data_IF_297947753480
#
_entry.id   IF_297947753480
#
_cell.length_a   1.000
_cell.length_b   1.000
_cell.length_c   1.000
_cell.angle_alpha   90.00
_cell.angle_beta   90.00
_cell.angle_gamma   90.00
#
_symmetry.space_group_name_H-M   'P 1'
#
loop_
_entity.id
_entity.type
_entity.pdbx_description
1 polymer ?
#
# COMPACT_ATOMS: atom_id res chain seq x y z
N UNK A 1 13.61 -21.78 -43.18
CA UNK A 1 13.25 -21.54 -42.15
C UNK A 1 13.63 -20.38 -41.50
N UNK A 2 13.30 -18.94 -41.77
CA UNK A 2 14.43 -17.30 -41.77
C UNK A 2 13.44 -17.85 -39.74
N UNK A 3 14.38 -17.66 -38.85
CA UNK A 3 14.42 -17.62 -37.22
C UNK A 3 14.36 -15.84 -37.70
N UNK A 4 13.26 -15.21 -37.44
CA UNK A 4 12.96 -13.85 -36.39
C UNK A 4 14.01 -13.71 -35.50
N UNK A 5 14.68 -12.40 -35.49
CA UNK A 5 15.44 -11.87 -34.62
C UNK A 5 14.47 -11.79 -33.24
N UNK A 6 15.51 -11.76 -32.40
CA UNK A 6 14.42 -11.77 -31.04
C UNK A 6 14.81 -9.90 -30.97
N UNK A 7 13.11 -9.41 -30.87
CA UNK A 7 13.59 -7.88 -30.44
C UNK A 7 13.88 -7.68 -29.14
N UNK A 8 15.09 -7.38 -28.96
CA UNK A 8 15.52 -7.07 -27.82
C UNK A 8 14.29 -5.60 -27.55
N UNK A 9 13.86 -6.21 -26.55
CA UNK A 9 12.61 -5.11 -26.23
C UNK A 9 13.63 -4.43 -24.70
N UNK A 10 13.65 -3.02 -25.82
CA UNK A 10 14.40 -1.83 -25.07
C UNK A 10 13.89 -1.66 -23.36
N UNK A 11 14.99 -1.75 -22.47
CA UNK A 11 14.38 -1.61 -21.68
C UNK A 11 13.85 -0.38 -21.34
N UNK A 12 12.49 0.65 -20.31
CA UNK A 12 12.61 1.46 -19.85
C UNK A 12 13.07 2.46 -19.71
N UNK A 13 13.95 3.71 -20.07
CA UNK A 13 14.69 4.38 -19.29
C UNK A 13 13.99 5.34 -18.16
N UNK A 14 13.03 4.86 -17.37
CA UNK A 14 12.22 5.28 -16.30
C UNK A 14 13.13 5.36 -15.11
N UNK A 15 13.04 6.16 -14.09
CA UNK A 15 13.93 5.96 -12.35
C UNK A 15 13.62 4.87 -11.85
N UNK A 16 12.94 3.52 -12.37
CA UNK A 16 13.11 2.42 -11.90
C UNK A 16 13.71 1.32 -12.22
N UNK A 17 14.65 1.67 -13.72
CA UNK A 17 15.47 1.07 -13.79
C UNK A 17 16.49 0.43 -13.48
N UNK A 18 16.70 -1.25 -13.29
CA UNK A 18 17.57 -1.79 -12.84
C UNK A 18 17.54 -1.57 -10.62
N UNK A 19 16.43 -0.73 -10.40
CA UNK A 19 16.32 -1.31 -9.09
C UNK A 19 15.97 -2.24 -8.78
N UNK A 20 16.13 -3.22 -7.54
CA UNK A 20 15.86 -3.86 -6.83
C UNK A 20 13.77 -3.97 -6.72
N UNK A 21 13.45 -2.90 -6.92
CA UNK A 21 12.01 -2.90 -6.71
C UNK A 21 11.91 -2.52 -8.11
N UNK A 22 12.18 -2.69 -9.20
CA UNK A 22 11.99 -2.85 -10.46
C UNK A 22 10.61 -3.41 -11.04
N UNK A 23 10.72 -4.90 -10.75
CA UNK A 23 10.09 -5.75 -10.68
C UNK A 23 8.64 -5.80 -9.83
N UNK A 24 8.95 -5.39 -8.60
CA UNK A 24 7.69 -5.32 -7.69
C UNK A 24 6.77 -3.86 -8.39
N UNK A 25 7.56 -2.66 -8.87
CA UNK A 25 6.34 -1.67 -9.52
C UNK A 25 6.01 -1.84 -10.34
N UNK A 26 7.01 -2.57 -11.71
CA UNK A 26 6.39 -2.69 -12.95
C UNK A 26 4.95 -4.06 -12.42
N UNK A 27 4.91 -5.08 -11.72
CA UNK A 27 3.87 -5.95 -11.55
C UNK A 27 2.48 -4.84 -10.64
N UNK A 28 2.72 -3.87 -10.42
CA UNK A 28 1.88 -3.32 -9.41
C UNK A 28 1.31 -2.23 -10.48
N UNK A 29 2.00 -1.53 -11.12
CA UNK A 29 1.72 -1.16 -12.34
C UNK A 29 0.38 -1.54 -13.06
N UNK A 30 1.29 -2.96 -13.85
CA UNK A 30 0.63 -3.91 -14.83
C UNK A 30 -0.48 -3.96 -14.33
N UNK A 31 -1.16 -4.23 -12.86
CA UNK A 31 -2.24 -4.75 -12.19
C UNK A 31 -3.07 -3.42 -11.77
N UNK A 32 -3.07 -2.32 -12.27
CA UNK A 32 -3.75 -0.81 -12.54
C UNK A 32 -3.49 -0.26 -10.47
N UNK A 33 -3.10 -1.47 -9.99
CA UNK A 33 -2.66 -0.86 -8.28
C UNK A 33 -1.88 0.41 -7.92
N UNK A 34 -0.75 0.56 -8.51
CA UNK A 34 0.11 1.72 -8.84
C UNK A 34 0.08 2.50 -9.98
N UNK A 35 -0.10 3.72 -10.08
CA UNK A 35 0.46 4.41 -10.92
C UNK A 35 1.84 5.57 -10.73
N UNK A 36 2.61 6.07 -11.34
CA UNK A 36 3.65 6.53 -11.23
C UNK A 36 3.78 8.34 -11.41
N UNK A 37 4.01 9.23 -11.37
CA UNK A 37 3.58 10.84 -11.08
C UNK A 37 4.10 11.17 -12.63
N UNK A 38 3.87 10.52 -13.47
CA UNK A 38 3.48 10.65 -15.14
C UNK A 38 5.05 10.96 -15.47
N UNK A 39 5.33 10.70 -17.10
CA UNK A 39 6.42 11.14 -17.60
C UNK A 39 7.66 9.87 -17.74
N UNK A 40 7.32 9.17 -17.31
CA UNK A 40 8.42 7.72 -16.72
C UNK A 40 8.77 7.88 -15.24
N UNK A 41 8.52 8.84 -14.63
CA UNK A 41 8.53 8.96 -12.82
C UNK A 41 7.72 7.89 -11.94
N UNK A 42 8.46 7.31 -11.09
CA UNK A 42 7.68 6.93 -10.35
C UNK A 42 7.94 7.17 -8.73
N UNK A 43 9.18 7.87 -8.18
CA UNK A 43 9.79 8.05 -7.10
C UNK A 43 9.86 7.63 -6.24
N UNK A 44 10.63 5.93 -6.66
CA UNK A 44 10.81 4.88 -5.81
C UNK A 44 11.30 5.22 -4.34
N UNK A 45 11.68 6.71 -4.17
CA UNK A 45 12.77 6.92 -2.89
C UNK A 45 11.42 7.95 -1.88
N UNK A 46 10.43 8.71 -3.02
CA UNK A 46 9.79 9.65 -1.98
C UNK A 46 8.68 9.01 -1.14
N UNK A 47 8.33 9.64 0.00
CA UNK A 47 7.83 9.29 0.98
C UNK A 47 6.76 8.62 0.81
N UNK A 48 5.25 7.96 1.10
CA UNK A 48 3.98 7.75 0.61
C UNK A 48 3.29 8.10 1.49
N UNK A 49 2.40 8.72 1.18
CA UNK A 49 1.14 9.51 2.33
C UNK A 49 0.31 8.61 2.44
N UNK A 50 0.05 8.55 4.07
CA UNK A 50 -1.05 7.86 3.93
C UNK A 50 -2.44 7.53 2.87
N UNK A 51 -2.61 8.87 2.72
CA UNK A 51 -3.77 8.59 1.35
C UNK A 51 -3.28 7.85 0.51
N UNK A 52 -2.68 8.23 -0.14
CA UNK A 52 -1.99 7.48 -1.54
C UNK A 52 -1.87 5.98 -1.28
N UNK A 53 -0.83 5.24 0.39
CA UNK A 53 -1.46 3.81 0.57
C UNK A 53 -2.78 3.46 0.91
N UNK A 54 -3.84 4.31 1.61
CA UNK A 54 -4.87 3.87 0.93
C UNK A 54 -5.58 3.48 -0.40
N UNK A 55 -5.06 4.49 -1.30
CA UNK A 55 -5.37 4.15 -2.74
C UNK A 55 -4.76 2.69 -3.68
N UNK A 56 -3.36 2.94 -2.92
CA UNK A 56 -2.84 1.17 -2.76
C UNK A 56 -4.06 -0.18 -2.49
N UNK A 57 -3.98 0.15 -1.65
CA UNK A 57 -4.78 -0.82 -0.87
C UNK A 57 -6.43 -1.16 -1.40
N UNK A 58 -6.95 0.16 -1.73
CA UNK A 58 -7.91 0.25 -2.23
C UNK A 58 -7.94 -1.05 -3.90
N UNK A 59 -7.21 -0.32 -4.54
CA UNK A 59 -6.89 -0.99 -5.64
C UNK A 59 -6.53 -2.59 -6.23
N UNK A 60 -5.63 -3.03 -5.06
CA UNK A 60 -5.10 -4.18 -5.17
C UNK A 60 -6.32 -4.78 -4.55
N UNK A 61 -7.18 -5.07 -3.38
CA UNK A 61 -7.98 -5.74 -3.21
C UNK A 61 -9.68 -5.49 -3.74
N UNK A 62 -9.92 -4.07 -4.86
CA UNK A 62 -10.83 -4.17 -5.85
C UNK A 62 -12.11 -3.69 -4.67
N UNK A 63 -11.70 -3.02 -3.86
CA UNK A 63 -12.71 -2.78 -2.86
C UNK A 63 -13.81 -1.98 -3.40
N UNK A 64 -15.52 -2.49 -2.76
CA UNK A 64 -16.96 -1.82 -3.38
C UNK A 64 -16.77 -0.21 -3.00
N UNK A 65 -17.70 0.53 -3.56
CA UNK A 65 -18.07 1.76 -3.33
C UNK A 65 -17.67 1.97 -1.40
N UNK A 66 -17.20 2.62 -0.91
CA UNK A 66 -17.78 3.17 0.24
C UNK A 66 -17.78 4.34 0.55
N UNK A 67 -18.82 5.16 1.72
CA UNK A 67 -19.01 6.38 1.70
C UNK A 67 -19.15 6.69 3.69
N UNK A 68 -18.02 6.25 4.20
CA UNK A 68 -17.37 6.39 5.32
C UNK A 68 -16.34 7.56 4.92
N UNK A 69 -16.54 9.05 5.47
CA UNK A 69 -15.75 9.87 5.36
C UNK A 69 -14.98 10.21 6.52
N UNK A 70 -13.85 11.17 6.44
CA UNK A 70 -13.09 12.18 8.00
C UNK A 70 -13.84 13.48 7.01
N UNK A 71 -13.63 14.39 8.42
CA UNK A 71 -13.22 15.88 8.35
C UNK A 71 -12.57 16.11 7.74
N UNK A 72 -11.04 16.16 7.35
CA UNK A 72 -10.24 16.35 6.84
C UNK A 72 -10.29 15.49 5.37
N UNK A 73 -10.46 15.03 4.84
CA UNK A 73 -10.49 14.04 3.36
C UNK A 73 -9.94 15.19 2.39
N UNK A 74 -10.85 15.95 2.24
CA UNK A 74 -10.75 17.27 1.76
C UNK A 74 -9.34 17.83 1.50
N UNK A 75 -7.89 18.00 2.39
CA UNK A 75 -6.52 17.86 2.26
C UNK A 75 -6.21 17.29 1.56
N UNK A 76 -6.75 15.76 1.40
CA UNK A 76 -6.35 15.04 -0.01
C UNK A 76 -6.49 15.29 -1.26
N UNK A 77 -6.17 15.02 -2.23
CA UNK A 77 -5.79 15.33 -3.71
C UNK A 77 -7.51 14.51 -4.25
N UNK A 78 -8.21 15.09 -4.80
CA UNK A 78 -9.74 14.26 -5.20
C UNK A 78 -9.72 12.73 -5.32
N UNK A 79 -8.46 13.03 -6.57
CA UNK A 79 -8.66 11.52 -6.90
C UNK A 79 -8.14 10.34 -5.72
N UNK A 80 -7.77 10.36 -4.48
CA UNK A 80 -7.08 9.79 -3.53
C UNK A 80 -8.48 9.26 -2.80
N UNK A 81 -9.54 10.59 -2.78
CA UNK A 81 -11.16 10.58 -1.42
C UNK A 81 -11.30 9.01 -1.77
N UNK A 82 -11.77 8.53 -2.85
CA UNK A 82 -12.53 7.27 -3.06
C UNK A 82 -11.45 6.07 -2.31
N UNK A 83 -10.19 6.04 -2.80
CA UNK A 83 -9.08 4.86 -2.16
C UNK A 83 -9.51 5.09 -0.13
N UNK A 84 -9.54 5.96 -0.06
CA UNK A 84 -10.00 6.65 1.68
C UNK A 84 -11.17 5.93 2.00
N UNK A 85 -12.53 6.07 1.52
CA UNK A 85 -13.73 6.13 1.84
C UNK A 85 -14.35 4.43 1.76
N UNK A 86 -13.12 4.13 0.69
CA UNK A 86 -13.57 2.92 0.16
C UNK A 86 -13.00 1.54 1.51
N UNK A 87 -11.90 1.77 1.66
CA UNK A 87 -10.70 1.02 2.80
C UNK A 87 -11.13 1.79 4.38
N UNK A 88 -11.94 3.07 4.29
CA UNK A 88 -12.67 3.38 6.00
C UNK A 88 -13.91 2.49 5.93
N UNK A 89 -14.54 2.30 4.96
CA UNK A 89 -15.77 1.17 4.91
C UNK A 89 -16.00 0.18 4.87
N UNK A 90 -14.74 -0.69 4.58
CA UNK A 90 -14.04 -1.82 4.39
C UNK A 90 -13.27 -2.09 5.90
N UNK A 91 -13.33 -1.34 6.97
CA UNK A 91 -12.94 -1.31 8.05
C UNK A 91 -11.21 -1.76 8.01
N UNK A 92 -10.71 -1.53 7.52
CA UNK A 92 -9.03 -1.34 7.03
C UNK A 92 -8.59 0.35 7.52
N UNK A 93 -9.21 1.12 7.42
CA UNK A 93 -8.82 2.24 7.84
C UNK A 93 -9.60 2.75 8.81
N UNK A 94 -9.29 3.51 10.04
CA UNK A 94 -9.98 4.01 11.45
C UNK A 94 -9.63 5.64 11.56
N UNK A 95 -8.89 5.77 11.10
CA UNK A 95 -8.14 7.53 11.03
C UNK A 95 -7.13 7.60 11.97
N UNK A 96 -6.85 8.20 13.17
CA UNK A 96 -6.18 9.41 14.18
C UNK A 96 -6.51 9.47 14.98
N UNK A 97 -8.24 9.38 15.42
CA UNK A 97 -9.13 10.27 16.39
C UNK A 97 -10.08 11.07 15.72
N UNK A 98 -11.24 11.61 16.60
CA UNK A 98 -11.96 12.62 16.37
C UNK A 98 -12.15 12.72 15.07
N UNK A 99 -12.78 11.64 14.32
CA UNK A 99 -12.86 11.86 12.65
C UNK A 99 -11.92 12.28 11.99
N UNK A 100 -10.60 12.30 12.28
CA UNK A 100 -9.44 12.44 11.56
C UNK A 100 -8.58 11.50 10.87
N UNK A 101 -8.60 11.72 9.21
CA UNK A 101 -7.81 10.83 8.93
C UNK A 101 -6.09 11.22 8.50
N UNK A 102 -5.99 12.60 8.64
CA UNK A 102 -4.81 12.49 8.40
C UNK A 102 -3.96 12.41 6.81
N UNK A 103 -4.38 12.86 5.70
CA UNK A 103 -4.49 12.10 4.18
C UNK A 103 -2.90 12.50 3.94
N UNK A 104 -2.41 13.46 4.05
CA UNK A 104 -0.96 13.43 3.53
C UNK A 104 0.29 13.80 4.25
N UNK A 105 0.26 13.54 5.65
CA UNK A 105 1.03 12.74 6.32
C UNK A 105 1.52 11.48 5.72
N UNK A 106 3.37 11.84 5.73
CA UNK A 106 4.10 10.12 5.66
C UNK A 106 3.47 8.74 6.51
N UNK A 107 2.95 8.19 5.88
CA UNK A 107 2.42 6.89 6.33
C UNK A 107 3.99 5.74 6.87
N UNK A 108 3.50 5.41 7.96
CA UNK A 108 4.59 5.13 9.09
C UNK A 108 4.60 3.23 8.84
N UNK A 109 6.07 3.07 9.05
CA UNK A 109 5.65 1.20 9.17
C UNK A 109 4.72 0.62 10.13
N UNK A 110 4.54 1.00 10.87
CA UNK A 110 3.35 0.88 11.79
C UNK A 110 2.10 0.67 11.73
N UNK A 111 1.77 1.42 10.38
CA UNK A 111 0.69 2.03 9.67
C UNK A 111 0.34 1.48 8.81
N UNK A 112 1.40 0.94 7.56
CA UNK A 112 1.47 0.33 6.84
C UNK A 112 0.88 -1.42 7.17
N UNK A 113 2.08 -2.14 8.46
CA UNK A 113 1.64 -3.40 9.24
C UNK A 113 0.00 -2.95 9.57
N UNK A 114 -0.31 -2.10 10.55
CA UNK A 114 -2.46 -2.31 10.57
C UNK A 114 -2.67 -2.72 9.41
N UNK A 115 -2.88 -1.79 8.65
CA UNK A 115 -3.80 -1.65 7.34
C UNK A 115 -3.60 -2.43 6.61
N UNK A 116 -2.18 -3.36 6.23
CA UNK A 116 -2.28 -4.94 5.56
C UNK A 116 -2.73 -5.82 6.61
N UNK A 117 -2.55 -6.32 7.92
CA UNK A 117 -3.47 -6.83 8.52
C UNK A 117 -4.60 -6.59 8.71
N UNK A 118 -5.21 -5.71 8.44
CA UNK A 118 -6.49 -5.36 8.19
C UNK A 118 -6.79 -5.84 6.61
N UNK A 119 -6.44 -5.64 5.74
CA UNK A 119 -6.80 -5.83 4.43
C UNK A 119 -7.05 -7.24 4.22
N UNK A 120 -5.52 -7.98 4.88
CA UNK A 120 -5.39 -9.80 5.09
C UNK A 120 -7.19 -10.21 5.06
N UNK A 121 -7.10 -9.88 6.56
CA UNK A 121 -8.40 -10.15 7.43
C UNK A 121 -9.39 -9.97 6.89
N UNK A 122 -9.80 -8.53 5.99
CA UNK A 122 -10.73 -8.68 5.27
C UNK A 122 -11.23 -9.82 3.91
N UNK A 123 -9.98 -10.03 3.47
CA UNK A 123 -9.80 -11.28 2.64
C UNK A 123 -9.91 -12.72 3.14
N UNK A 124 -10.10 -12.86 4.62
CA UNK A 124 -10.05 -13.70 5.39
C UNK A 124 -8.64 -14.81 5.80
N UNK A 125 -7.43 -13.91 5.29
CA UNK A 125 -6.72 -14.14 5.78
C UNK A 125 -5.84 -13.61 7.44
N UNK A 126 -6.03 -14.58 8.25
CA UNK A 126 -5.25 -13.92 9.26
C UNK A 126 -4.13 -15.16 10.03
N UNK A 127 -3.04 -14.32 10.19
CA UNK A 127 -1.89 -14.90 10.57
C UNK A 127 -2.03 -15.19 12.25
N UNK A 128 -1.47 -16.19 12.42
CA UNK A 128 -0.87 -16.52 13.89
C UNK A 128 -0.30 -15.31 14.83
N UNK A 129 -0.86 -15.34 15.97
CA UNK A 129 -0.30 -14.54 17.36
C UNK A 129 1.28 -15.36 17.39
N UNK A 130 2.54 -14.96 17.13
CA UNK A 130 3.32 -15.07 17.53
C UNK A 130 4.41 -14.92 18.06
N UNK A 131 5.52 -15.16 18.91
CA UNK A 131 6.80 -14.38 19.49
C UNK A 131 7.52 -13.61 18.01
N UNK A 132 7.68 -12.28 18.51
CA UNK A 132 8.33 -11.59 17.47
C UNK A 132 10.24 -11.77 17.65
N UNK A 133 10.76 -12.02 16.74
CA UNK A 133 12.20 -12.03 17.17
C UNK A 133 12.72 -10.84 17.09
N UNK A 134 12.46 -9.69 16.65
CA UNK A 134 12.89 -8.43 17.25
C UNK A 134 13.22 -7.61 18.05
N UNK A 135 14.59 -7.41 18.22
CA UNK A 135 14.99 -6.57 19.57
C UNK A 135 14.25 -5.62 20.04
N UNK A 136 14.15 -4.81 19.30
CA UNK A 136 13.05 -3.43 19.41
C UNK A 136 11.18 -3.64 19.51
N UNK A 137 10.93 -5.23 19.40
CA UNK A 137 9.70 -5.15 19.58
C UNK A 137 9.05 -4.43 20.43
N UNK A 138 9.47 -3.99 22.08
CA UNK A 138 9.20 -2.91 23.02
C UNK A 138 8.39 -1.95 22.51
N UNK A 139 9.04 -1.79 21.59
CA UNK A 139 8.82 0.18 20.86
C UNK A 139 7.45 -0.45 19.91
N UNK A 140 6.79 -1.14 19.33
CA UNK A 140 5.94 -1.26 18.49
C UNK A 140 4.65 -1.43 19.23
N UNK A 141 3.30 -0.31 19.36
CA UNK A 141 2.47 -0.18 19.78
C UNK A 141 1.07 -0.82 19.52
N UNK A 142 1.43 -1.39 17.74
CA UNK A 142 0.11 -2.45 17.62
C UNK A 142 0.96 -3.73 17.22
N UNK A 143 1.07 -4.47 18.47
CA UNK A 143 2.44 -5.88 18.26
C UNK A 143 1.74 -6.63 17.26
N UNK A 144 0.02 -7.22 17.83
CA UNK A 144 -0.99 -8.00 17.42
C UNK A 144 -0.50 -8.32 15.99
N UNK A 145 -0.65 -7.18 14.71
CA UNK A 145 -0.30 -6.68 13.49
C UNK A 145 1.08 -7.13 12.86
N UNK A 146 1.68 -6.57 13.61
CA UNK A 146 3.11 -7.28 13.26
C UNK A 146 3.30 -8.79 13.28
N UNK A 147 2.44 -9.14 14.97
CA UNK A 147 2.88 -11.05 14.87
C UNK A 147 1.81 -11.53 13.93
N UNK A 148 0.88 -11.11 13.28
CA UNK A 148 0.46 -11.79 12.21
C UNK A 148 0.97 -11.58 11.34
N UNK A 149 1.41 -10.66 10.75
CA UNK A 149 2.16 -10.52 9.69
C UNK A 149 2.97 -11.04 9.23
N UNK A 150 4.08 -11.18 10.33
CA UNK A 150 5.66 -12.05 10.53
C UNK A 150 5.19 -13.48 10.00
N UNK A 151 4.42 -14.27 11.01
CA UNK A 151 3.64 -15.24 11.04
C UNK A 151 3.48 -15.98 9.79
N UNK A 152 3.13 -14.68 8.79
CA UNK A 152 2.36 -14.72 7.20
C UNK A 152 3.71 -14.41 6.48
N UNK A 153 5.25 -14.34 7.23
CA UNK A 153 6.25 -13.63 6.20
C UNK A 153 5.96 -12.61 5.30
N UNK A 154 4.91 -12.04 5.66
CA UNK A 154 5.12 -10.29 5.34
C UNK A 154 6.28 -9.67 5.59
N UNK A 155 6.71 -9.77 7.59
CA UNK A 155 7.66 -8.66 7.63
C UNK A 155 8.49 -9.89 8.84
#
# INVERSE_FOLDING_TARGET
EVQKPKEEVQKPKDDITGGWFEGHIRKLNSLGIMQGEGNGVFAPYRNVTRAEFAKLISNALKLPEGNKSFVDINEAHPSLHDGIKRCASAGIINGRGEEIFDPNSPITREEVSIMIDKALRYKGITGELVALPFTDKHLITYKESVQRLYSLKVV
#
